data_IF_311782036741
#
_entry.id   IF_311782036741
#
_cell.length_a   1.000
_cell.length_b   1.000
_cell.length_c   1.000
_cell.angle_alpha   90.00
_cell.angle_beta   90.00
_cell.angle_gamma   90.00
#
_symmetry.space_group_name_H-M   'P 1'
#
loop_
_entity.id
_entity.type
_entity.pdbx_description
1 polymer ?
#
# COMPACT_ATOMS: atom_id res chain seq x y z
N UNK A 1 12.77 4.45 0.65
CA UNK A 1 12.01 3.46 0.18
C UNK A 1 12.68 2.06 -0.36
N UNK A 2 11.72 1.35 -0.11
CA UNK A 2 12.89 -0.22 -0.19
C UNK A 2 11.72 -0.65 -1.52
N UNK A 3 10.30 -0.41 -2.05
CA UNK A 3 9.66 -0.98 -3.08
C UNK A 3 8.75 0.23 -2.75
N UNK A 4 7.85 -0.04 -4.05
CA UNK A 4 6.51 0.58 -3.79
C UNK A 4 5.02 -0.53 -5.27
N UNK A 5 4.47 -0.81 -4.77
CA UNK A 5 4.00 -1.67 -5.60
C UNK A 5 1.98 -0.67 -5.51
N UNK A 6 1.38 -0.72 -6.97
CA UNK A 6 0.50 -0.30 -7.05
C UNK A 6 -0.59 -1.59 -7.66
N UNK A 7 -1.55 -2.01 -7.11
CA UNK A 7 -2.03 -2.93 -7.30
C UNK A 7 -3.71 -2.86 -7.61
N UNK A 8 -3.75 -3.18 -8.68
CA UNK A 8 -5.03 -3.00 -8.87
C UNK A 8 -6.61 -4.03 -8.67
N UNK A 9 -7.60 -3.86 -8.40
CA UNK A 9 -8.48 -5.21 -7.65
C UNK A 9 -8.34 -5.84 -9.33
N UNK A 10 -8.49 -7.36 -9.38
CA UNK A 10 -8.88 -7.85 -10.70
C UNK A 10 -10.26 -8.69 -10.43
N UNK A 11 -11.26 -7.85 -11.17
CA UNK A 11 -12.25 -9.13 -11.12
C UNK A 11 -12.31 -9.98 -12.39
N UNK A 12 -12.25 -11.43 -11.90
CA UNK A 12 -12.28 -12.74 -12.55
C UNK A 12 -13.48 -12.57 -13.32
N UNK A 13 -13.32 -12.69 -15.00
CA UNK A 13 -13.84 -13.04 -15.67
C UNK A 13 -14.66 -14.84 -16.30
N UNK A 14 -13.92 -15.32 -15.51
CA UNK A 14 -14.14 -16.73 -16.00
C UNK A 14 -13.87 -17.47 -14.51
N UNK A 15 -14.67 -18.59 -14.40
CA UNK A 15 -14.52 -19.45 -13.36
C UNK A 15 -13.17 -20.17 -12.70
N UNK A 16 -12.29 -20.35 -13.48
CA UNK A 16 -10.78 -20.67 -12.95
C UNK A 16 -9.88 -19.55 -12.53
N UNK A 17 -10.26 -18.08 -12.71
CA UNK A 17 -9.52 -16.65 -11.99
C UNK A 17 -10.21 -16.36 -10.89
N UNK A 18 -10.94 -17.33 -10.35
CA UNK A 18 -11.96 -16.65 -9.50
C UNK A 18 -11.32 -18.00 -7.79
N UNK A 19 -11.76 -16.80 -6.80
CA UNK A 19 -11.15 -17.36 -5.55
C UNK A 19 -11.76 -18.67 -5.03
N UNK A 20 -11.37 -19.38 -4.20
CA UNK A 20 -12.15 -20.22 -3.89
C UNK A 20 -12.46 -19.98 -2.25
N UNK A 21 -12.19 -18.99 -1.44
CA UNK A 21 -12.81 -18.20 -0.56
C UNK A 21 -13.88 -17.48 -0.82
N UNK A 22 -14.73 -17.24 -0.16
CA UNK A 22 -15.74 -16.19 -0.17
C UNK A 22 -14.55 -14.89 0.52
N UNK A 23 -14.57 -13.22 0.19
CA UNK A 23 -14.17 -12.68 0.58
C UNK A 23 -14.98 -11.85 0.53
N UNK A 24 -14.77 -10.72 1.46
CA UNK A 24 -15.61 -9.33 1.47
C UNK A 24 -15.17 -9.18 -0.02
N UNK A 25 -16.29 -7.99 -0.45
CA UNK A 25 -15.76 -7.10 -2.11
C UNK A 25 -14.97 -5.96 -1.83
N UNK A 26 -14.43 -6.22 -2.37
CA UNK A 26 -12.88 -4.87 -2.60
C UNK A 26 -13.78 -3.50 -3.05
N UNK A 27 -14.21 -2.45 -2.39
CA UNK A 27 -14.33 -1.27 -2.58
C UNK A 27 -13.55 -0.48 -2.88
N UNK A 28 -12.59 -0.84 -3.07
CA UNK A 28 -11.77 0.33 -3.43
C UNK A 28 -11.05 0.40 -5.13
N UNK A 29 -10.61 1.46 -5.59
CA UNK A 29 -10.43 1.11 -7.02
C UNK A 29 -8.84 0.77 -7.40
N UNK A 30 -8.37 0.67 -6.37
CA UNK A 30 -6.82 0.70 -6.03
C UNK A 30 -5.81 0.17 -4.90
N UNK A 31 -5.07 -0.05 -4.33
CA UNK A 31 -4.10 -0.31 -3.24
C UNK A 31 -2.61 0.26 -3.99
N UNK A 32 -2.21 1.41 -2.94
CA UNK A 32 -0.71 1.44 -2.78
C UNK A 32 -0.34 1.01 -1.83
N UNK A 33 1.02 0.43 -2.17
CA UNK A 33 1.55 -0.41 -0.67
C UNK A 33 3.18 0.46 -0.92
N UNK A 34 3.91 0.71 -0.05
CA UNK A 34 5.05 1.18 0.16
C UNK A 34 6.03 0.30 1.51
N UNK A 35 6.73 -0.16 0.64
CA UNK A 35 7.75 -1.09 1.93
C UNK A 35 9.34 0.04 2.57
N UNK A 36 9.49 0.10 3.54
CA UNK A 36 10.60 0.69 4.03
C UNK A 36 11.44 -0.32 5.02
N UNK A 37 12.64 -0.47 4.83
CA UNK A 37 13.50 -1.17 5.74
C UNK A 37 13.76 -1.06 7.25
N UNK A 38 13.12 0.25 8.02
CA UNK A 38 13.12 0.61 9.19
C UNK A 38 12.08 1.76 9.28
N UNK A 39 10.80 0.84 9.93
CA UNK A 39 10.32 1.89 10.79
C UNK A 39 10.77 3.33 11.44
N UNK A 40 11.88 3.10 12.24
CA UNK A 40 12.32 4.53 12.81
C UNK A 40 13.10 5.12 11.63
N UNK A 41 13.75 4.35 11.13
CA UNK A 41 14.37 5.88 9.50
C UNK A 41 13.64 5.79 8.69
N UNK A 42 11.76 5.61 8.92
CA UNK A 42 10.67 6.27 8.26
C UNK A 42 10.52 7.45 8.95
N UNK A 43 10.18 7.23 10.34
CA UNK A 43 9.78 8.46 11.00
C UNK A 43 10.81 9.37 11.74
N UNK A 44 12.08 9.00 11.41
CA UNK A 44 13.15 10.20 11.19
C UNK A 44 13.50 11.21 10.11
N UNK A 45 12.91 10.29 8.79
CA UNK A 45 13.30 11.27 7.58
C UNK A 45 11.79 12.02 7.39
N UNK A 46 10.61 11.37 7.92
CA UNK A 46 9.54 12.47 8.07
C UNK A 46 9.23 13.56 9.06
N UNK A 47 10.08 13.92 9.92
CA UNK A 47 10.78 14.70 10.87
C UNK A 47 11.59 16.00 10.47
N UNK A 48 12.31 15.04 8.98
CA UNK A 48 13.41 16.58 8.91
C UNK A 48 12.61 17.64 7.78
N UNK A 49 13.01 18.86 7.78
CA UNK A 49 12.80 19.80 6.89
C UNK A 49 11.87 19.55 5.30
N UNK A 50 12.79 18.46 5.05
CA UNK A 50 13.40 18.22 3.37
C UNK A 50 12.05 17.09 4.02
N UNK A 51 11.92 16.28 4.33
CA UNK A 51 11.31 15.16 4.71
C UNK A 51 9.57 15.91 4.55
N UNK A 52 9.03 16.91 5.88
CA UNK A 52 8.13 17.80 5.56
C UNK A 52 7.32 18.23 4.41
N UNK A 53 8.72 19.29 3.83
CA UNK A 53 8.40 19.50 2.06
C UNK A 53 8.10 18.25 1.26
N UNK A 54 8.69 16.85 1.33
CA UNK A 54 8.22 16.02 0.46
C UNK A 54 6.35 15.54 0.78
N UNK A 55 6.64 15.52 2.15
CA UNK A 55 4.71 14.79 2.11
C UNK A 55 4.05 15.70 1.87
N UNK A 56 4.10 17.08 1.92
CA UNK A 56 3.57 18.10 1.51
C UNK A 56 3.38 18.45 -0.10
N UNK A 57 4.38 17.78 -0.82
CA UNK A 57 4.49 17.94 -2.72
C UNK A 57 3.51 16.78 -2.69
N UNK A 58 3.89 15.07 -2.15
CA UNK A 58 3.05 14.07 -2.34
C UNK A 58 1.61 14.33 -2.20
N UNK A 59 1.14 15.25 -1.10
CA UNK A 59 -0.33 15.30 -0.38
C UNK A 59 -0.48 16.19 -1.60
N UNK A 60 -0.10 17.24 -2.24
CA UNK A 60 -0.58 17.98 -3.22
C UNK A 60 -1.17 16.89 -4.52
N UNK A 61 0.18 16.19 -4.99
CA UNK A 61 -0.47 15.43 -5.77
C UNK A 61 -1.44 14.26 -6.26
N UNK A 62 -1.27 14.02 -4.82
CA UNK A 62 -2.71 13.26 -4.14
C UNK A 62 -4.09 13.84 -4.80
N UNK A 63 -3.69 14.62 -4.08
CA UNK A 63 -5.14 15.51 -4.08
C UNK A 63 -5.69 15.91 -5.46
N UNK A 64 -4.97 15.31 -6.51
CA UNK A 64 -5.22 15.16 -7.98
C UNK A 64 -5.88 14.22 -8.60
N UNK A 65 -6.12 13.07 -7.91
CA UNK A 65 -5.93 11.60 -8.34
C UNK A 65 -6.72 10.55 -7.23
N UNK A 66 -6.96 10.96 -5.93
CA UNK A 66 -7.35 10.27 -4.68
C UNK A 66 -8.77 10.96 -4.14
N UNK A 67 -9.25 10.14 -3.81
CA UNK A 67 -10.34 10.87 -3.04
C UNK A 67 -10.20 10.86 -1.85
N UNK A 68 -9.78 11.50 -0.93
CA UNK A 68 -9.24 11.04 0.31
C UNK A 68 -10.14 11.41 1.71
N UNK A 69 -11.81 11.64 1.44
CA UNK A 69 -12.59 11.38 2.15
C UNK A 69 -12.82 9.65 2.15
N UNK A 70 -12.85 8.91 0.94
CA UNK A 70 -13.16 7.89 1.17
C UNK A 70 -11.47 6.88 0.72
N UNK A 71 -10.69 7.31 1.07
CA UNK A 71 -9.03 6.95 1.14
C UNK A 71 -8.45 6.17 2.40
N UNK A 72 -7.85 5.02 2.72
CA UNK A 72 -7.81 4.35 4.06
C UNK A 72 -6.61 4.48 3.60
N UNK A 73 -5.21 4.61 4.85
CA UNK A 73 -3.72 4.29 5.11
C UNK A 73 -3.41 4.18 6.33
N UNK A 74 -2.78 2.68 6.50
CA UNK A 74 -2.57 2.28 7.65
C UNK A 74 -1.11 1.75 7.51
N UNK A 75 -0.07 1.82 8.73
CA UNK A 75 1.12 1.22 8.93
C UNK A 75 0.82 -0.47 8.93
N UNK A 76 1.56 -1.09 8.62
CA UNK A 76 1.84 -2.53 8.69
C UNK A 76 2.91 -3.10 9.30
N UNK A 77 3.49 -4.15 9.84
CA UNK A 77 4.56 -4.66 10.06
C UNK A 77 4.25 -5.93 9.05
N UNK A 78 5.69 -6.88 8.61
CA UNK A 78 5.83 -7.84 7.97
C UNK A 78 5.84 -8.87 9.24
N UNK A 79 4.77 -9.80 9.05
CA UNK A 79 5.02 -11.06 10.18
C UNK A 79 5.38 -12.05 8.69
N UNK A 80 6.77 -12.76 9.34
CA UNK A 80 7.26 -13.77 7.59
C UNK A 80 6.95 -15.11 8.43
N UNK A 81 5.53 -15.58 7.79
CA UNK A 81 5.56 -17.03 7.96
C UNK A 81 6.09 -18.37 7.65
N UNK A 82 6.84 -18.44 6.58
CA UNK A 82 7.48 -19.01 6.23
C UNK A 82 8.73 -18.34 5.55
N UNK A 83 10.17 -19.01 6.13
CA UNK A 83 11.81 -18.53 5.40
C UNK A 83 11.74 -19.20 4.46
N UNK A 84 11.63 -20.14 4.10
CA UNK A 84 11.07 -21.14 2.24
C UNK A 84 10.21 -21.62 2.51
N UNK A 85 9.43 -21.62 1.08
CA UNK A 85 8.40 -23.32 1.12
C UNK A 85 9.05 -23.78 0.68
N UNK A 86 8.65 -24.89 1.29
CA UNK A 86 9.21 -26.12 0.29
C UNK A 86 8.99 -26.94 -0.98
N UNK A 87 9.22 -26.12 -1.94
CA UNK A 87 8.95 -26.75 -3.36
C UNK A 87 10.33 -26.67 -3.71
#
# INVERSE_FOLDING_TARGET
IKDYAKTFPFQPTDEKSSTQRETLPFTFDAMGELWYESKDDFIKARNTPEGQKALADLRVDELKFVDMANSVMWLGTEERIFDKLPF
#
